data_IF_525852223624
#
_entry.id   IF_525852223624
#
_cell.length_a   1.000
_cell.length_b   1.000
_cell.length_c   1.000
_cell.angle_alpha   90.00
_cell.angle_beta   90.00
_cell.angle_gamma   90.00
#
_symmetry.space_group_name_H-M   'P 1'
#
loop_
_entity.id
_entity.type
_entity.pdbx_description
1 polymer ?
#
# COMPACT_ATOMS: atom_id res chain seq x y z
N UNK A 1 12.10 2.80 -11.52
CA UNK A 1 12.53 3.67 -10.13
C UNK A 1 13.25 3.43 -9.23
N UNK A 2 14.27 3.90 -8.92
CA UNK A 2 15.31 3.09 -7.55
C UNK A 2 14.31 2.93 -6.58
N UNK A 3 14.91 1.86 -5.32
CA UNK A 3 14.00 1.18 -4.11
C UNK A 3 14.04 2.63 -3.45
N UNK A 4 14.80 3.57 -3.50
CA UNK A 4 14.79 4.72 -2.47
C UNK A 4 13.73 5.66 -3.31
N UNK A 5 13.50 5.63 -4.35
CA UNK A 5 12.98 6.49 -5.01
C UNK A 5 11.07 6.07 -5.03
N UNK A 6 11.14 4.96 -4.97
CA UNK A 6 9.67 4.12 -4.33
C UNK A 6 8.91 4.31 -2.67
N UNK A 7 10.64 3.91 -2.04
CA UNK A 7 10.00 4.67 -0.73
C UNK A 7 10.22 6.00 -0.11
N UNK A 8 10.01 6.74 -0.75
CA UNK A 8 9.73 7.97 -0.58
C UNK A 8 8.36 8.21 -1.37
N UNK A 9 8.24 7.81 -2.39
CA UNK A 9 6.73 7.84 -2.57
C UNK A 9 6.08 7.45 -2.05
N UNK A 10 5.89 6.37 -1.04
CA UNK A 10 5.19 5.52 -0.41
C UNK A 10 5.15 6.45 0.31
N UNK A 11 6.25 6.94 1.28
CA UNK A 11 5.81 7.80 2.70
C UNK A 11 5.04 9.49 2.15
N UNK A 12 5.54 9.81 1.00
CA UNK A 12 4.63 10.83 0.30
C UNK A 12 3.17 10.66 0.41
N UNK A 13 2.78 9.75 0.23
CA UNK A 13 0.78 9.06 -0.30
C UNK A 13 0.78 8.74 1.22
N UNK A 14 1.74 8.51 2.04
CA UNK A 14 1.02 8.12 3.51
C UNK A 14 0.35 9.61 4.11
N UNK A 15 1.62 10.62 4.15
CA UNK A 15 1.30 12.22 4.40
C UNK A 15 0.39 12.27 3.76
N UNK A 16 0.11 12.49 2.46
CA UNK A 16 -0.87 12.86 1.40
C UNK A 16 -2.27 12.94 2.16
N UNK A 17 -2.39 11.23 2.45
CA UNK A 17 -3.50 10.62 2.66
C UNK A 17 -3.69 10.86 4.60
N UNK A 18 -3.15 11.16 5.05
CA UNK A 18 -3.34 11.58 6.67
C UNK A 18 -3.31 12.87 6.53
N UNK A 19 -2.88 13.59 5.86
CA UNK A 19 -3.26 15.44 5.90
C UNK A 19 -4.76 15.34 5.34
N UNK A 20 -4.78 14.70 3.79
CA UNK A 20 -6.33 14.76 3.73
C UNK A 20 -7.41 14.44 4.52
N UNK A 21 -6.93 13.24 5.81
CA UNK A 21 -8.13 12.95 6.96
C UNK A 21 -8.02 14.48 7.67
N UNK A 22 -7.16 15.12 7.73
CA UNK A 22 -7.09 16.05 8.85
C UNK A 22 -7.79 17.58 8.36
N UNK A 23 -7.62 17.54 6.87
CA UNK A 23 -7.70 18.94 6.40
C UNK A 23 -9.29 18.72 5.47
N UNK A 24 -10.02 17.81 6.02
CA UNK A 24 -11.13 16.90 5.43
C UNK A 24 -12.53 17.20 6.50
N UNK A 25 -13.28 17.97 6.49
CA UNK A 25 -14.57 17.05 7.56
C UNK A 25 -15.70 16.42 6.75
N UNK A 26 -15.22 16.15 5.59
CA UNK A 26 -16.36 15.00 5.25
C UNK A 26 -15.97 13.39 5.25
N UNK A 27 -16.91 12.66 5.73
CA UNK A 27 -16.23 11.79 6.19
C UNK A 27 -16.41 10.68 4.79
N UNK A 28 -16.88 11.11 3.58
CA UNK A 28 -16.29 10.00 2.53
C UNK A 28 -14.59 10.37 2.25
N UNK A 29 -14.22 11.49 2.31
CA UNK A 29 -12.65 11.19 1.65
C UNK A 29 -11.83 11.18 3.04
N UNK A 30 -12.20 10.68 4.39
CA UNK A 30 -11.89 10.32 5.30
C UNK A 30 -11.57 8.48 5.09
N UNK A 31 -12.54 8.20 4.94
CA UNK A 31 -12.93 6.91 4.70
C UNK A 31 -11.98 6.80 3.71
N UNK A 32 -11.88 7.14 2.87
CA UNK A 32 -11.18 7.03 1.57
C UNK A 32 -10.02 7.20 1.88
N UNK A 33 -9.25 8.23 2.56
CA UNK A 33 -7.71 8.70 2.68
C UNK A 33 -7.45 7.34 4.36
N UNK A 34 -8.25 6.71 4.87
CA UNK A 34 -8.45 5.82 5.81
C UNK A 34 -7.51 4.51 5.02
N UNK A 35 -8.52 4.27 4.15
CA UNK A 35 -8.58 2.98 3.28
C UNK A 35 -6.45 2.91 2.57
N UNK A 36 -6.62 4.36 2.12
CA UNK A 36 -4.76 3.88 1.45
C UNK A 36 -3.94 4.08 2.41
N UNK A 37 -4.40 4.52 3.72
CA UNK A 37 -3.49 4.71 4.78
C UNK A 37 -3.13 3.60 5.28
N UNK A 38 -3.74 2.83 5.38
CA UNK A 38 -4.03 1.11 5.97
C UNK A 38 -2.90 0.47 4.93
N UNK A 39 -3.61 0.61 3.75
CA UNK A 39 -2.80 -0.29 2.39
C UNK A 39 -1.90 0.13 2.43
N UNK A 40 -0.86 1.70 2.79
CA UNK A 40 0.77 2.00 2.58
C UNK A 40 1.17 2.05 3.48
N UNK A 41 0.67 2.17 4.91
CA UNK A 41 1.15 1.82 6.23
C UNK A 41 1.57 0.39 5.71
N UNK A 42 1.18 -0.63 5.77
CA UNK A 42 1.11 -2.13 5.65
C UNK A 42 2.35 -2.44 4.42
N UNK A 43 2.13 -1.46 3.33
CA UNK A 43 3.69 -1.62 2.24
C UNK A 43 4.93 -1.37 3.22
N UNK A 44 4.93 -0.22 3.66
CA UNK A 44 6.28 0.69 4.45
C UNK A 44 6.17 -0.71 5.56
N UNK A 45 5.85 -1.48 6.27
CA UNK A 45 6.22 -2.23 6.50
C UNK A 45 6.76 -3.12 6.17
N UNK A 46 6.10 -4.07 5.11
CA UNK A 46 6.97 -4.97 4.22
C UNK A 46 8.29 -4.83 3.59
N UNK A 47 8.49 -3.83 3.10
CA UNK A 47 9.67 -2.81 2.41
C UNK A 47 10.65 -2.89 3.74
N UNK A 48 10.40 -2.10 5.11
CA UNK A 48 11.00 -2.20 6.02
C UNK A 48 11.55 -3.68 7.03
N UNK A 49 11.04 -5.28 6.15
CA UNK A 49 11.11 -6.14 7.16
C UNK A 49 10.10 -6.18 8.59
N UNK A 50 9.44 -5.34 8.30
CA UNK A 50 8.93 -5.89 10.24
C UNK A 50 7.47 -5.94 9.37
N UNK A 51 6.45 -6.42 8.32
CA UNK A 51 5.57 -6.98 8.55
C UNK A 51 4.59 -7.87 9.49
N UNK A 52 3.61 -7.42 10.20
CA UNK A 52 2.71 -8.02 10.72
C UNK A 52 1.99 -9.59 9.37
N UNK A 53 1.36 -10.72 10.44
CA UNK A 53 0.81 -11.50 9.21
C UNK A 53 -0.39 -10.66 8.83
N UNK A 54 -1.13 -9.76 9.68
CA UNK A 54 -2.38 -8.79 8.97
C UNK A 54 -1.59 -8.31 7.76
N UNK A 55 -0.22 -7.19 8.09
CA UNK A 55 0.08 -6.99 7.00
C UNK A 55 0.48 -7.43 5.29
N UNK A 56 0.65 -8.55 6.06
CA UNK A 56 0.68 -9.58 4.72
C UNK A 56 -0.49 -9.88 4.35
N UNK A 57 -1.27 -10.70 4.97
CA UNK A 57 -2.62 -10.47 4.44
C UNK A 57 -3.55 -9.54 3.36
N UNK A 58 -3.16 -8.33 3.75
CA UNK A 58 -3.58 -7.28 3.31
C UNK A 58 -3.05 -7.18 1.67
N UNK A 59 -1.79 -7.09 1.91
CA UNK A 59 -0.85 -7.19 0.35
C UNK A 59 -1.36 -8.33 -0.55
N UNK A 60 -1.81 -9.82 -0.14
CA UNK A 60 -1.66 -10.92 -0.62
C UNK A 60 -3.25 -10.77 -1.18
N UNK A 61 -4.17 -10.26 -0.51
CA UNK A 61 -5.62 -10.38 -0.97
C UNK A 61 -5.54 -8.99 -2.32
N UNK A 62 -4.42 -8.01 -2.21
CA UNK A 62 -4.52 -6.97 -3.51
C UNK A 62 -3.54 -8.20 -4.47
N UNK A 63 -3.01 -8.93 -4.60
CA UNK A 63 -2.24 -9.77 -5.10
C UNK A 63 -2.89 -11.04 -5.71
N UNK A 64 -3.59 -11.57 -5.00
CA UNK A 64 -4.79 -12.38 -5.38
C UNK A 64 -5.85 -11.43 -6.48
N UNK A 65 -6.18 -10.80 -6.43
CA UNK A 65 -7.05 -10.05 -7.51
C UNK A 65 -6.08 -9.73 -8.59
N UNK A 66 -4.95 -9.23 -8.74
CA UNK A 66 -3.90 -8.93 -9.50
C UNK A 66 -3.68 -9.92 -10.43
N UNK A 67 -3.51 -10.95 -9.79
CA UNK A 67 -3.37 -12.71 -10.25
C UNK A 67 -4.29 -12.96 -10.88
N UNK A 68 -5.71 -12.79 -10.19
CA UNK A 68 -6.78 -13.69 -10.94
C UNK A 68 -6.94 -12.65 -12.16
N UNK A 69 -6.58 -11.17 -12.31
CA UNK A 69 -6.80 -10.49 -14.14
C UNK A 69 -6.03 -10.58 -14.91
N UNK A 70 -4.98 -11.85 -14.46
CA UNK A 70 -3.67 -11.90 -15.28
C UNK A 70 -2.82 -10.75 -15.38
N UNK A 71 -2.52 -9.70 -14.68
CA UNK A 71 -2.50 -8.54 -14.16
C UNK A 71 -0.68 -9.04 -14.15
N UNK A 72 -0.85 -9.72 -13.13
CA UNK A 72 0.73 -10.91 -12.48
C UNK A 72 0.43 -12.05 -12.48
N UNK A 73 1.55 -12.80 -13.04
CA UNK A 73 1.54 -14.37 -13.38
C UNK A 73 1.40 -15.02 -11.80
N UNK A 74 0.80 -16.46 -11.59
CA UNK A 74 0.07 -16.74 -10.16
C UNK A 74 1.53 -17.25 -9.65
N UNK A 75 2.94 -17.24 -10.12
CA UNK A 75 3.89 -17.15 -9.07
C UNK A 75 4.66 -15.88 -8.66
N UNK A 76 4.43 -14.89 -9.18
CA UNK A 76 4.82 -13.29 -8.96
C UNK A 76 3.71 -12.74 -7.67
N UNK A 77 4.87 -11.95 -6.99
CA UNK A 77 4.18 -10.80 -6.21
C UNK A 77 4.28 -9.50 -6.73
N UNK A 78 3.34 -8.39 -7.02
CA UNK A 78 3.38 -7.31 -7.32
C UNK A 78 4.95 -6.85 -6.20
N UNK A 79 4.95 -7.26 -5.08
CA UNK A 79 5.90 -6.85 -4.10
C UNK A 79 7.38 -7.29 -4.80
N UNK A 80 7.62 -8.40 -5.22
CA UNK A 80 8.81 -8.92 -6.11
C UNK A 80 9.12 -7.64 -7.40
N UNK A 81 8.26 -6.59 -7.75
CA UNK A 81 8.72 -5.86 -8.58
C UNK A 81 9.35 -4.38 -8.06
N UNK A 82 9.05 -4.69 -6.54
CA UNK A 82 9.57 -3.27 -5.91
C UNK A 82 11.09 -3.40 -5.87
N UNK A 83 12.36 -3.17 -6.53
CA UNK A 83 13.41 -3.20 -6.86
C UNK A 83 14.48 -1.99 -6.13
#
# INVERSE_FOLDING_TARGET
MKNNDFAAFVETQIDRAAQKIIDSSNQRYDEHSHGKLSYLLSLRRVMSKKATAEDLGRQDAINDVLQALNIIEPNKTYLSLIK
#
